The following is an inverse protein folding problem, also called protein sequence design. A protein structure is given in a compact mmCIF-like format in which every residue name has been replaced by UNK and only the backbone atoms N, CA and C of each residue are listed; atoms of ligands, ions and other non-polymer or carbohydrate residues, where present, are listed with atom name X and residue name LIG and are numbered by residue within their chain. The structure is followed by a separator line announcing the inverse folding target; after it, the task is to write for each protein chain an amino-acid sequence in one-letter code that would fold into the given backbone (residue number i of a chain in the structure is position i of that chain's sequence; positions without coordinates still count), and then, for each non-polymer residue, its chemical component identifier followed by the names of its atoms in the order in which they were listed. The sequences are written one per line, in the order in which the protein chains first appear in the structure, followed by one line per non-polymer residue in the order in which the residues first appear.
data_IF_300606732714
#
_entry.id   IF_300606732714
#
_cell.length_a   1.000
_cell.length_b   1.000
_cell.length_c   1.000
_cell.angle_alpha   90.00
_cell.angle_beta   90.00
_cell.angle_gamma   90.00
#
_symmetry.space_group_name_H-M   'P 1'
#
loop_
_entity.id
_entity.type
_entity.pdbx_description
1 polymer ?
#
# COMPACT_ATOMS: atom_id res chain seq x y z
N UNK A 1 3.11 -4.88 4.91
CA UNK A 1 4.57 -4.95 3.99
C UNK A 1 4.21 -4.17 2.87
N UNK A 2 5.03 -3.15 2.93
CA UNK A 2 4.79 -1.89 2.08
C UNK A 2 5.04 -2.76 0.32
N UNK A 3 4.24 -2.38 -0.31
CA UNK A 3 4.85 -2.68 -1.90
C UNK A 3 4.81 -1.47 -2.64
N UNK A 4 5.99 -1.58 -3.42
CA UNK A 4 6.13 -0.54 -4.25
C UNK A 4 7.33 -1.18 -5.86
N UNK A 5 7.11 -0.18 -7.03
CA UNK A 5 7.37 -0.70 -7.81
C UNK A 5 9.22 -1.01 -8.28
N UNK A 6 9.46 -2.11 -8.79
CA UNK A 6 11.64 -2.49 -8.87
C UNK A 6 12.31 -1.34 -8.33
N UNK A 7 12.19 0.00 -9.44
CA UNK A 7 12.90 0.92 -9.64
C UNK A 7 12.50 2.02 -8.92
N UNK A 8 11.35 1.43 -7.83
CA UNK A 8 11.21 2.73 -6.96
C UNK A 8 12.41 2.99 -5.57
N UNK A 9 12.67 3.94 -5.44
CA UNK A 9 14.15 5.06 -4.91
C UNK A 9 13.57 3.80 -3.12
N UNK A 10 12.39 3.36 -2.78
CA UNK A 10 12.01 2.83 -1.50
C UNK A 10 12.55 1.29 -1.68
N UNK A 11 12.61 0.74 -3.20
CA UNK A 11 12.52 -0.73 -3.04
C UNK A 11 13.90 -1.32 -2.42
N UNK A 12 14.80 -0.22 -2.03
CA UNK A 12 16.11 -0.95 -1.52
C UNK A 12 16.35 -0.47 0.13
N UNK A 13 15.25 -0.11 0.48
CA UNK A 13 14.66 0.05 2.17
C UNK A 13 15.12 -0.59 2.75
N UNK A 14 15.15 -0.97 4.00
CA UNK A 14 14.80 -2.39 4.77
C UNK A 14 13.54 -2.05 5.16
N UNK A 15 13.89 -1.02 6.22
CA UNK A 15 12.61 -0.39 7.07
C UNK A 15 12.07 1.03 6.30
N UNK A 16 11.18 1.23 5.86
CA UNK A 16 10.51 2.42 5.81
C UNK A 16 9.19 3.00 6.86
N UNK A 17 9.42 4.41 7.08
CA UNK A 17 8.61 4.80 8.24
C UNK A 17 7.27 5.38 7.37
N UNK A 18 6.18 5.64 8.29
CA UNK A 18 5.07 6.55 7.43
C UNK A 18 5.43 7.59 7.19
N UNK A 19 6.47 8.56 7.86
CA UNK A 19 6.88 10.09 7.17
C UNK A 19 7.05 9.96 6.31
N UNK A 20 8.32 9.16 5.76
CA UNK A 20 8.86 8.48 4.05
C UNK A 20 7.85 8.68 3.31
N UNK A 21 6.48 7.81 3.50
CA UNK A 21 5.72 7.86 2.59
C UNK A 21 4.65 9.18 2.07
N UNK A 22 5.12 10.25 2.88
CA UNK A 22 4.38 11.24 3.38
C UNK A 22 3.96 12.32 1.26
N UNK A 23 4.76 11.86 0.48
CA UNK A 23 4.68 12.43 -0.55
C UNK A 23 4.45 11.47 -1.84
N UNK A 24 4.69 10.45 -0.98
CA UNK A 24 3.84 9.45 -2.26
C UNK A 24 2.76 9.35 -2.28
N UNK A 25 1.95 8.75 -4.00
CA UNK A 25 0.21 8.07 -4.19
C UNK A 25 0.75 7.03 -4.08
N UNK A 26 -0.71 7.30 -3.35
CA UNK A 26 -1.41 5.40 -2.19
C UNK A 26 -2.29 5.32 -3.72
N UNK A 27 -1.98 4.08 -3.88
CA UNK A 27 -2.76 2.53 -4.14
C UNK A 27 -3.60 2.04 -3.34
N UNK A 28 -4.57 2.06 -2.91
CA UNK A 28 -5.71 1.80 -1.94
C UNK A 28 -6.90 0.76 -2.15
N UNK A 29 -7.34 -0.05 -1.15
CA UNK A 29 -8.51 -0.85 -1.42
C UNK A 29 -9.51 0.55 -0.87
N UNK A 30 -10.69 -0.02 -1.49
CA UNK A 30 -12.10 0.54 -1.09
C UNK A 30 -12.40 1.18 -0.44
N UNK A 31 -13.10 1.95 0.20
CA UNK A 31 -13.81 3.01 1.15
C UNK A 31 -14.36 1.72 2.07
N UNK A 32 -14.23 1.49 3.25
CA UNK A 32 -14.97 0.43 4.08
C UNK A 32 -13.66 -0.64 4.24
N UNK A 33 -12.84 -0.72 3.81
CA UNK A 33 -11.60 -2.29 3.94
C UNK A 33 -10.93 -1.43 5.12
N UNK A 34 -10.74 -2.55 5.96
CA UNK A 34 -10.25 -2.13 7.57
C UNK A 34 -8.78 -2.23 7.05
N UNK A 35 -7.91 -2.65 5.93
CA UNK A 35 -6.79 -2.22 5.59
C UNK A 35 -6.69 -0.83 4.86
N UNK A 36 -7.78 -0.45 4.80
CA UNK A 36 -7.43 1.17 4.45
C UNK A 36 -7.75 2.22 5.59
N UNK A 37 -8.64 2.09 6.45
CA UNK A 37 -8.26 2.52 7.66
C UNK A 37 -7.61 2.34 8.40
N UNK A 38 -6.61 1.06 8.40
CA UNK A 38 -5.94 1.40 9.40
C UNK A 38 -4.22 2.19 8.41
N UNK A 39 -4.08 2.18 7.57
CA UNK A 39 -3.62 3.23 6.44
C UNK A 39 -3.20 4.42 6.74
N UNK A 40 -4.51 4.97 6.80
CA UNK A 40 -5.40 6.43 6.79
C UNK A 40 -5.22 6.61 8.00
N UNK A 41 -4.97 5.66 9.20
CA UNK A 41 -5.27 6.56 10.46
C UNK A 41 -3.52 6.43 10.56
N UNK A 42 -2.51 5.28 10.36
CA UNK A 42 -1.39 5.62 10.51
C UNK A 42 -0.58 6.91 10.03
N UNK A 43 -1.17 6.77 8.68
CA UNK A 43 -0.47 8.04 7.96
C UNK A 43 -0.82 9.72 8.66
N UNK A 44 -2.43 9.49 9.21
CA UNK A 44 -2.61 10.84 10.44
C UNK A 44 -2.07 10.78 11.36
N UNK A 45 -1.84 9.60 12.43
CA UNK A 45 -0.79 9.77 13.27
C UNK A 45 0.90 10.26 13.01
N UNK A 46 0.99 10.02 11.24
CA UNK A 46 2.20 10.31 11.05
C UNK A 46 2.27 11.71 10.84
N UNK A 47 1.36 12.55 10.97
CA UNK A 47 1.01 13.58 10.85
C UNK A 47 0.84 14.35 9.34
N UNK A 48 0.26 13.34 8.32
CA UNK A 48 0.00 13.74 6.92
C UNK A 48 -1.55 13.41 6.74
N UNK A 49 -2.16 13.73 5.49
CA UNK A 49 -3.10 12.74 4.79
C UNK A 49 -2.79 11.95 4.05
N UNK A 50 -2.57 10.73 3.37
CA UNK A 50 -1.73 10.20 2.15
C UNK A 50 -2.75 10.48 0.77
N UNK A 51 -2.53 11.00 -0.25
CA UNK A 51 -2.70 11.28 -1.33
C UNK A 51 -2.75 9.87 -2.07
N UNK A 52 -4.24 9.79 -1.95
CA UNK A 52 -4.79 8.26 -2.85
C UNK A 52 -5.13 8.63 -4.49
N UNK A 53 -4.53 7.60 -5.19
CA UNK A 53 -4.24 8.31 -6.55
C UNK A 53 -5.44 7.23 -7.01
N UNK A 54 -5.37 5.95 -6.52
CA UNK A 54 -6.05 4.67 -7.10
C UNK A 54 -6.33 4.05 -5.72
N UNK A 55 -8.08 3.60 -6.67
CA UNK A 55 -8.53 2.27 -5.42
C UNK A 55 -9.31 1.39 -6.34
N UNK A 56 -8.75 -0.07 -5.63
CA UNK A 56 -9.73 -1.36 -6.08
C UNK A 56 -10.20 -2.07 -5.01
N UNK A 57 -10.90 -2.82 -5.38
CA UNK A 57 -11.81 -4.07 -4.70
C UNK A 57 -10.73 -5.24 -4.17
N UNK A 58 -9.89 -5.25 -5.53
CA UNK A 58 -9.08 -6.32 -5.54
C UNK A 58 -7.31 -6.61 -5.30
N UNK A 59 -7.00 -7.33 -4.87
CA UNK A 59 -5.25 -7.26 -4.21
C UNK A 59 -4.43 -7.34 -5.67
N UNK A 60 -5.25 -8.11 -6.55
CA UNK A 60 -3.91 -7.94 -7.83
C UNK A 60 -3.89 -6.94 -8.77
N UNK A 61 -5.38 -6.01 -8.64
CA UNK A 61 -5.40 -5.07 -9.23
C UNK A 61 -4.55 -4.13 -8.60
N UNK A 62 -4.44 -3.69 -7.03
CA UNK A 62 -3.79 -2.96 -6.51
C UNK A 62 -1.85 -3.16 -6.69
N UNK A 63 -1.43 -4.74 -6.60
CA UNK A 63 -0.49 -4.90 -7.03
C UNK A 63 0.18 -4.70 -8.41
N UNK A 64 -0.57 -4.73 -9.59
CA UNK A 64 -0.35 -4.28 -10.85
C UNK A 64 -0.18 -3.18 -10.92
N UNK A 65 -1.05 -1.81 -10.53
CA UNK A 65 -0.80 -0.37 -10.25
C UNK A 65 0.60 -0.41 -9.42
N UNK A 66 0.74 -0.63 -8.86
CA UNK A 66 1.73 -0.30 -8.03
C UNK A 66 3.46 -0.56 -8.87
N UNK A 67 3.66 -1.55 -9.51
CA UNK A 67 4.22 -2.55 -9.91
C UNK A 67 4.36 -1.61 -11.56
N UNK A 68 3.51 -0.86 -11.94
CA UNK A 68 3.12 -0.02 -13.05
C UNK A 68 4.03 1.36 -12.83
N UNK A 69 4.41 1.50 -11.86
CA UNK A 69 5.08 2.78 -10.76
C UNK A 69 3.89 3.95 -10.36
N UNK A 70 2.04 3.46 -10.69
CA UNK A 70 1.37 4.87 -10.34
C UNK A 70 1.44 4.88 -8.81
N UNK A 71 2.08 4.44 -7.85
CA UNK A 71 2.22 4.87 -6.72
C UNK A 71 2.66 3.70 -5.76
N UNK A 72 2.48 3.83 -4.10
CA UNK A 72 2.85 2.75 -3.44
C UNK A 72 1.59 2.16 -2.05
N UNK A 73 1.92 1.12 -1.85
CA UNK A 73 0.62 0.66 -1.24
C UNK A 73 0.94 -0.29 0.05
N UNK A 74 0.30 -0.67 1.05
CA UNK A 74 0.89 -1.01 2.33
C UNK A 74 -0.22 -2.09 2.63
N UNK A 75 0.37 -3.77 2.64
CA UNK A 75 -0.52 -4.59 2.53
C UNK A 75 -0.41 -5.42 3.40
N UNK A 76 -0.99 -6.44 4.03
CA UNK A 76 -1.34 -7.38 4.81
C UNK A 76 0.24 -8.30 5.19
N UNK A 77 0.97 -8.18 5.79
CA UNK A 77 2.41 -9.11 5.89
C UNK A 77 2.33 -10.43 5.56
N UNK A 78 1.07 -11.17 6.05
CA UNK A 78 0.94 -12.61 4.98
C UNK A 78 0.44 -11.92 3.28
N UNK A 79 1.40 -12.36 2.86
CA UNK A 79 0.46 -12.50 0.75
C UNK A 79 -0.86 -13.12 1.12
N UNK A 80 -1.55 -13.29 0.13
CA UNK A 80 -2.63 -14.42 -0.34
C UNK A 80 -1.88 -16.05 0.65
N UNK A 81 -2.84 -16.24 1.24
CA UNK A 81 -2.86 -17.69 1.83
C UNK A 81 -2.31 -18.71 0.24
N UNK A 82 -2.00 -19.40 0.32
CA UNK A 82 -2.23 -20.63 -0.98
C UNK A 82 -3.87 -21.03 -0.40
N UNK A 83 -4.85 -21.32 -0.87
CA UNK A 83 -6.34 -21.73 -1.21
C UNK A 83 -5.92 -22.79 -0.27
N UNK A 84 -5.94 -23.26 0.57
CA UNK A 84 -6.04 -23.99 2.01
C UNK A 84 -7.43 -24.96 1.03
N UNK A 85 -6.84 -25.77 -0.29
CA UNK A 85 -7.77 -27.06 -0.45
C UNK A 85 -8.50 -27.78 0.44
N UNK A 86 -10.02 -27.53 0.72
CA UNK A 86 -10.49 -28.90 1.97
C UNK A 86 -11.15 -29.46 0.72
#
# INVERSE_FOLDING_TARGET
MLVVAPDHALAHHQNVTMEELRDEPFVLFKPGSGLRHTVIQRSRTAGYTPRILFESGELGTICSLVVEGSGVSVLPGSGPKPLEER
#
